data_IF_448756969839
#
_entry.id   IF_448756969839
#
_cell.length_a   1.000
_cell.length_b   1.000
_cell.length_c   1.000
_cell.angle_alpha   90.00
_cell.angle_beta   90.00
_cell.angle_gamma   90.00
#
_symmetry.space_group_name_H-M   'P 1'
#
loop_
_entity.id
_entity.type
_entity.pdbx_description
1 polymer ?
#
# COMPACT_ATOMS: atom_id res chain seq x y z
N UNK A 1 -10.89 -52.86 -25.60
CA UNK A 1 -10.35 -51.72 -25.58
C UNK A 1 -10.97 -50.56 -26.55
N UNK A 2 -11.91 -49.35 -25.97
CA UNK A 2 -11.92 -48.24 -26.91
C UNK A 2 -12.63 -47.48 -25.97
N UNK A 3 -13.64 -47.97 -24.79
CA UNK A 3 -14.79 -47.44 -23.69
C UNK A 3 -13.96 -46.59 -22.56
N UNK A 4 -13.24 -47.42 -21.91
CA UNK A 4 -12.16 -46.75 -20.66
C UNK A 4 -11.09 -45.77 -21.17
N UNK A 5 -10.58 -45.96 -22.61
CA UNK A 5 -10.06 -44.68 -23.01
C UNK A 5 -10.66 -43.76 -22.98
N UNK A 6 -11.45 -44.24 -23.88
CA UNK A 6 -12.68 -42.66 -24.49
C UNK A 6 -12.99 -42.04 -22.61
N UNK A 7 -13.13 -43.05 -22.05
CA UNK A 7 -13.89 -42.36 -20.56
C UNK A 7 -12.49 -41.14 -19.90
N UNK A 8 -11.48 -41.66 -20.02
CA UNK A 8 -10.09 -41.31 -19.66
C UNK A 8 -9.65 -39.93 -20.22
N UNK A 9 -9.74 -40.14 -21.49
CA UNK A 9 -9.94 -38.91 -22.39
C UNK A 9 -10.52 -37.62 -21.71
N UNK A 10 -11.72 -38.14 -21.83
CA UNK A 10 -13.02 -36.97 -21.43
C UNK A 10 -12.94 -36.70 -20.12
N UNK A 11 -12.99 -37.65 -18.80
CA UNK A 11 -12.04 -36.94 -17.54
C UNK A 11 -11.23 -36.02 -17.64
N UNK A 12 -10.17 -36.39 -18.43
CA UNK A 12 -9.18 -35.41 -18.66
C UNK A 12 -9.35 -34.21 -19.10
N UNK A 13 -10.08 -34.23 -20.08
CA UNK A 13 -11.07 -32.80 -20.90
C UNK A 13 -11.26 -31.96 -20.13
N UNK A 14 -12.71 -32.69 -19.48
CA UNK A 14 -12.85 -32.00 -18.13
C UNK A 14 -12.38 -31.57 -17.08
N UNK A 15 -11.07 -31.75 -16.61
CA UNK A 15 -10.25 -31.62 -15.95
C UNK A 15 -9.71 -30.76 -16.16
N UNK A 16 -9.30 -30.64 -17.35
CA UNK A 16 -8.32 -29.78 -18.40
C UNK A 16 -9.34 -28.06 -18.45
N UNK A 17 -10.71 -28.26 -18.96
CA UNK A 17 -11.80 -27.37 -18.99
C UNK A 17 -12.20 -26.91 -18.19
N UNK A 18 -12.25 -27.74 -16.59
CA UNK A 18 -12.58 -26.80 -15.26
C UNK A 18 -11.05 -26.15 -14.84
N UNK A 19 -10.27 -26.64 -14.79
CA UNK A 19 -8.93 -26.34 -14.37
C UNK A 19 -8.94 -24.93 -15.57
N UNK A 20 -8.94 -24.65 -16.57
CA UNK A 20 -8.69 -23.24 -17.48
C UNK A 20 -9.84 -22.31 -17.40
N UNK A 21 -11.12 -22.91 -16.69
CA UNK A 21 -12.41 -21.91 -16.55
C UNK A 21 -12.27 -21.89 -14.88
N UNK A 22 -11.58 -22.47 -14.24
CA UNK A 22 -10.81 -21.58 -12.80
C UNK A 22 -9.97 -20.76 -12.80
N UNK A 23 -8.91 -21.18 -13.35
CA UNK A 23 -7.58 -20.09 -13.47
C UNK A 23 -7.96 -18.98 -14.09
N UNK A 24 -9.18 -18.90 -15.32
CA UNK A 24 -10.06 -18.05 -15.89
C UNK A 24 -10.50 -16.48 -15.11
N UNK A 25 -11.17 -17.64 -14.24
CA UNK A 25 -12.38 -16.84 -13.04
C UNK A 25 -11.50 -16.72 -12.01
N UNK A 26 -9.94 -16.99 -11.40
CA UNK A 26 -9.37 -16.64 -10.71
C UNK A 26 -8.32 -15.86 -11.34
N UNK A 27 -7.79 -15.43 -12.66
CA UNK A 27 -7.47 -14.55 -13.32
C UNK A 27 -8.20 -13.37 -13.55
N UNK A 28 -9.29 -13.66 -13.79
CA UNK A 28 -10.37 -11.68 -13.66
C UNK A 28 -10.28 -11.77 -12.62
N UNK A 29 -10.33 -12.44 -11.21
CA UNK A 29 -10.63 -11.82 -9.96
C UNK A 29 -9.38 -10.89 -9.37
N UNK A 30 -7.90 -11.95 -10.33
CA UNK A 30 -6.97 -11.42 -9.49
C UNK A 30 -6.64 -10.08 -10.51
N UNK A 31 -7.08 -9.69 -11.82
CA UNK A 31 -6.50 -8.46 -12.70
C UNK A 31 -7.80 -7.87 -12.09
N UNK A 32 -9.13 -7.91 -11.98
CA UNK A 32 -9.75 -6.83 -10.91
C UNK A 32 -9.33 -6.16 -9.94
N UNK A 33 -8.94 -7.04 -8.95
CA UNK A 33 -8.01 -7.30 -8.13
C UNK A 33 -6.77 -6.10 -7.84
N UNK A 34 -6.28 -6.17 -8.94
CA UNK A 34 -4.91 -5.58 -9.49
C UNK A 34 -5.13 -4.23 -10.00
N UNK A 35 -5.95 -3.86 -10.61
CA UNK A 35 -6.81 -2.43 -11.15
C UNK A 35 -7.42 -1.50 -9.91
N UNK A 36 -7.89 -2.40 -9.39
CA UNK A 36 -8.56 -1.62 -7.88
C UNK A 36 -7.44 -1.35 -7.40
N UNK A 37 -6.09 -2.44 -6.61
CA UNK A 37 -5.11 -1.93 -6.32
C UNK A 37 -4.30 -0.98 -6.46
N UNK A 38 -4.13 -0.79 -8.15
CA UNK A 38 -4.00 0.37 -8.49
C UNK A 38 -4.14 1.91 -8.54
N UNK A 39 -5.56 1.73 -8.64
CA UNK A 39 -6.20 3.30 -8.12
C UNK A 39 -6.35 3.62 -6.73
N UNK A 40 -6.57 2.64 -5.99
CA UNK A 40 -5.54 2.76 -4.41
C UNK A 40 -4.99 3.32 -4.21
N UNK A 41 -3.62 3.16 -4.80
CA UNK A 41 -2.35 3.38 -5.22
C UNK A 41 -1.83 5.06 -5.96
N UNK A 42 -2.77 5.13 -6.83
CA UNK A 42 -2.74 6.26 -7.71
C UNK A 42 -3.42 7.30 -6.67
N UNK A 43 -4.68 6.98 -6.28
CA UNK A 43 -5.18 8.06 -5.64
C UNK A 43 -3.58 8.53 -3.98
N UNK A 44 -3.36 7.76 -3.78
CA UNK A 44 -2.39 7.76 -2.47
C UNK A 44 -1.15 8.64 -3.05
N UNK A 45 -1.12 8.17 -4.49
CA UNK A 45 0.45 8.66 -4.78
C UNK A 45 -0.10 10.44 -5.00
N UNK A 46 -1.45 10.89 -5.30
CA UNK A 46 -1.71 12.21 -5.89
C UNK A 46 -2.26 12.97 -4.74
N UNK A 47 -2.53 11.89 -3.45
CA UNK A 47 -2.40 13.08 -2.58
C UNK A 47 -1.17 13.14 -1.12
N UNK A 48 0.19 12.28 -1.45
CA UNK A 48 1.14 12.99 -1.69
C UNK A 48 2.16 14.11 -2.32
N UNK A 49 1.40 14.07 -3.97
CA UNK A 49 1.86 15.26 -4.53
C UNK A 49 1.47 16.30 -4.19
N UNK A 50 -0.46 16.67 -3.42
CA UNK A 50 -0.86 17.78 -3.07
C UNK A 50 -0.18 18.13 -2.15
N UNK A 51 0.47 17.26 -0.99
CA UNK A 51 0.61 17.46 0.22
C UNK A 51 2.33 18.01 0.07
N UNK A 52 2.73 17.74 -0.95
CA UNK A 52 4.51 18.45 -1.56
C UNK A 52 3.85 19.98 -1.82
N UNK A 53 3.18 19.93 -2.87
CA UNK A 53 2.65 21.31 -3.50
C UNK A 53 2.42 21.93 -2.34
N UNK A 54 1.47 21.75 -1.17
CA UNK A 54 0.80 22.36 -0.03
C UNK A 54 2.21 22.66 0.43
N UNK A 55 3.25 22.24 1.09
CA UNK A 55 4.62 22.50 1.54
C UNK A 55 5.15 23.60 0.92
N UNK A 56 5.21 23.48 -0.66
CA UNK A 56 5.84 24.41 -0.98
C UNK A 56 5.24 26.06 -1.46
N UNK A 57 4.26 25.82 -1.06
CA UNK A 57 3.28 26.97 -1.19
C UNK A 57 3.32 27.38 -0.07
N UNK A 58 3.40 27.13 1.11
CA UNK A 58 4.11 27.61 2.84
C UNK A 58 5.07 28.06 2.72
N UNK A 59 6.08 27.46 1.99
CA UNK A 59 7.28 27.79 1.84
C UNK A 59 7.83 29.33 0.59
N UNK A 60 6.91 29.45 -0.46
CA UNK A 60 7.43 30.30 -0.81
C UNK A 60 6.25 31.55 -1.03
N UNK A 61 5.03 31.40 -0.67
CA UNK A 61 3.76 32.10 -1.17
C UNK A 61 4.07 33.43 0.32
N UNK A 62 4.68 32.98 1.40
CA UNK A 62 4.58 33.20 2.41
C UNK A 62 5.52 34.59 3.05
N UNK A 63 4.58 35.57 3.56
CA UNK A 63 5.24 37.09 3.68
C UNK A 63 6.80 37.01 4.28
N UNK A 64 7.56 38.00 4.01
CA UNK A 64 9.01 37.47 4.93
C UNK A 64 9.03 38.47 6.16
N UNK A 65 7.78 39.00 6.52
CA UNK A 65 7.78 39.34 7.79
C UNK A 65 7.45 37.74 9.04
N UNK A 66 7.11 36.83 8.30
CA UNK A 66 6.98 35.30 9.23
C UNK A 66 8.39 34.90 8.83
N UNK A 67 9.08 34.51 10.35
CA UNK A 67 10.63 33.93 10.00
C UNK A 67 10.03 32.45 10.74
N UNK A 68 10.72 31.37 9.66
CA UNK A 68 9.99 30.11 9.61
C UNK A 68 10.82 29.40 11.39
N UNK A 69 9.84 29.18 11.81
CA UNK A 69 10.80 28.35 12.72
C UNK A 69 11.24 27.46 13.07
N UNK A 70 12.34 27.06 13.61
CA UNK A 70 12.73 25.52 12.96
C UNK A 70 12.22 24.10 13.45
N UNK A 71 11.31 24.20 14.12
CA UNK A 71 10.59 22.76 14.08
C UNK A 71 9.42 22.58 12.82
N UNK A 72 9.05 23.70 12.46
CA UNK A 72 7.89 23.83 11.10
C UNK A 72 9.14 23.22 9.92
N UNK A 73 10.58 23.75 9.24
CA UNK A 73 11.11 23.33 8.56
C UNK A 73 11.23 21.81 8.56
N UNK A 74 12.01 21.54 10.17
CA UNK A 74 12.15 19.87 9.98
C UNK A 74 11.00 19.10 10.07
N UNK A 75 9.66 19.63 10.21
CA UNK A 75 8.10 18.50 10.09
C UNK A 75 8.39 18.66 8.57
N UNK A 76 8.23 19.65 7.66
CA UNK A 76 7.76 19.77 6.60
C UNK A 76 9.06 18.90 5.68
N UNK A 77 10.01 18.98 6.49
CA UNK A 77 11.28 18.29 5.66
C UNK A 77 11.06 16.83 5.77
N UNK A 78 10.74 16.19 6.59
CA UNK A 78 10.03 15.09 7.03
C UNK A 78 8.88 14.26 6.60
N UNK A 79 7.90 15.31 6.65
CA UNK A 79 7.29 14.99 5.57
C UNK A 79 7.63 14.43 4.09
N UNK A 80 8.22 15.22 3.69
CA UNK A 80 8.94 14.99 2.24
C UNK A 80 9.55 14.37 2.06
N UNK A 81 10.26 14.05 3.04
CA UNK A 81 11.43 12.90 3.10
C UNK A 81 10.68 11.15 3.10
N UNK A 82 9.16 11.33 4.01
CA UNK A 82 8.70 10.27 3.80
C UNK A 82 7.49 9.74 2.51
N UNK A 83 7.11 10.93 1.74
CA UNK A 83 6.74 10.66 0.87
C UNK A 83 7.48 10.44 -0.31
N UNK A 84 8.67 10.65 -0.55
CA UNK A 84 9.71 10.29 -1.20
C UNK A 84 9.64 8.92 -0.93
N UNK A 85 10.26 9.03 0.18
CA UNK A 85 10.56 7.33 0.78
C UNK A 85 9.32 6.47 0.45
N UNK A 86 8.44 6.45 0.57
CA UNK A 86 6.76 5.16 0.51
C UNK A 86 6.97 5.70 -1.23
N UNK A 87 7.37 6.42 -1.94
CA UNK A 87 6.54 5.86 -3.09
C UNK A 87 8.20 5.84 -3.71
N UNK A 88 9.55 5.65 -3.68
CA UNK A 88 10.62 5.01 -3.82
C UNK A 88 10.69 3.90 -3.68
N UNK A 89 10.19 3.11 -2.38
CA UNK A 89 9.86 1.54 -2.04
C UNK A 89 8.71 0.85 -3.09
N UNK A 90 8.01 2.08 -3.30
CA UNK A 90 6.76 1.31 -4.13
C UNK A 90 6.89 1.55 -5.09
N UNK A 91 7.27 1.97 -5.89
CA UNK A 91 8.20 1.74 -7.37
C UNK A 91 8.99 0.33 -7.58
N UNK A 92 10.14 0.55 -6.48
CA UNK A 92 11.23 -0.51 -6.43
C UNK A 92 10.36 -1.99 -5.98
N UNK A 93 9.12 -2.44 -5.67
CA UNK A 93 9.11 -3.24 -5.27
C UNK A 93 7.86 -3.46 -6.69
N UNK A 94 7.12 -2.79 -7.24
CA UNK A 94 6.65 -3.25 -8.34
C UNK A 94 7.39 -3.59 -9.97
N UNK A 95 8.83 -3.29 -9.69
CA UNK A 95 9.38 -3.64 -10.56
C UNK A 95 9.63 -5.85 -10.53
N UNK A 96 8.41 -6.10 -10.89
CA UNK A 96 8.75 -7.17 -11.14
C UNK A 96 8.78 -7.61 -12.55
N UNK A 97 9.91 -8.45 -12.55
CA UNK A 97 10.05 -9.05 -14.35
C UNK A 97 9.35 -9.96 -14.27
N UNK A 98 8.15 -9.56 -15.38
CA UNK A 98 7.16 -9.72 -16.34
C UNK A 98 8.11 -11.09 -17.50
N UNK A 99 8.95 -12.08 -16.50
CA UNK A 99 8.92 -13.11 -17.56
C UNK A 99 8.33 -13.67 -18.10
N UNK A 100 7.55 -13.46 -19.95
CA UNK A 100 6.78 -14.19 -20.57
C UNK A 100 7.27 -15.59 -20.27
N UNK A 101 6.74 -16.37 -19.25
CA UNK A 101 7.10 -17.91 -19.07
C UNK A 101 5.38 -18.33 -19.66
N UNK A 102 5.36 -19.47 -20.69
CA UNK A 102 4.27 -20.14 -21.32
C UNK A 102 3.31 -21.05 -20.43
N UNK A 103 4.07 -21.70 -18.75
CA UNK A 103 3.52 -22.60 -18.44
C UNK A 103 2.73 -21.73 -17.22
N UNK A 104 1.43 -22.63 -16.62
CA UNK A 104 0.35 -22.33 -16.06
C UNK A 104 1.01 -22.41 -14.66
N UNK A 105 2.01 -23.42 -14.05
CA UNK A 105 2.61 -23.51 -12.88
C UNK A 105 3.39 -21.64 -12.83
N UNK A 106 4.24 -21.25 -13.67
CA UNK A 106 5.09 -20.04 -13.64
C UNK A 106 4.09 -18.91 -13.28
N UNK A 107 2.86 -18.75 -14.02
CA UNK A 107 1.69 -17.81 -14.17
C UNK A 107 1.12 -17.78 -12.73
N UNK A 108 0.84 -18.57 -11.73
CA UNK A 108 0.20 -18.81 -10.67
C UNK A 108 2.10 -18.37 -9.67
N UNK A 109 3.16 -18.94 -9.65
CA UNK A 109 4.16 -18.36 -9.24
C UNK A 109 4.57 -17.20 -9.12
N UNK A 110 4.26 -16.74 -10.37
CA UNK A 110 4.40 -15.21 -10.36
C UNK A 110 3.60 -14.23 -9.93
N UNK A 111 2.51 -14.93 -9.68
CA UNK A 111 0.74 -14.33 -8.96
C UNK A 111 1.27 -14.10 -7.80
N UNK A 112 1.49 -15.13 -6.99
CA UNK A 112 1.60 -15.65 -5.43
C UNK A 112 3.41 -14.66 -5.06
N UNK A 113 4.11 -14.67 -5.97
CA UNK A 113 5.52 -13.79 -5.38
C UNK A 113 5.31 -11.98 -5.90
N UNK A 114 4.21 -11.56 -6.24
CA UNK A 114 3.58 -9.96 -6.63
C UNK A 114 2.64 -9.91 -5.01
N UNK A 115 1.95 -10.97 -4.80
CA UNK A 115 1.12 -10.47 -3.38
C UNK A 115 1.82 -11.05 -2.32
N UNK A 116 3.20 -11.74 -2.22
CA UNK A 116 3.60 -11.69 -1.12
C UNK A 116 4.64 -10.03 -1.22
N UNK A 117 4.86 -9.89 -2.18
CA UNK A 117 5.54 -8.38 -2.38
C UNK A 117 4.67 -7.55 -1.97
N UNK A 118 3.87 -7.35 -2.35
CA UNK A 118 2.83 -6.59 -2.00
C UNK A 118 1.95 -6.33 -0.24
N UNK A 119 2.02 -7.82 0.48
CA UNK A 119 2.07 -7.67 1.63
C UNK A 119 3.86 -6.75 2.13
N UNK A 120 4.73 -7.74 1.95
CA UNK A 120 5.60 -6.95 2.93
C UNK A 120 6.36 -5.32 2.31
N UNK A 121 5.14 -5.34 1.42
CA UNK A 121 5.10 -3.40 1.42
C UNK A 121 4.13 -2.83 2.33
N UNK A 122 3.02 -3.49 2.10
CA UNK A 122 2.18 -2.91 3.16
C UNK A 122 2.57 -2.72 4.71
N UNK A 123 3.05 -4.08 4.72
CA UNK A 123 4.22 -4.11 6.26
C UNK A 123 5.19 -3.01 6.66
N UNK A 124 5.96 -3.05 5.15
CA UNK A 124 7.47 -2.07 5.69
C UNK A 124 6.40 -0.74 5.43
N UNK A 125 5.58 -0.32 4.62
CA UNK A 125 5.10 0.96 4.13
C UNK A 125 4.58 1.49 5.72
N UNK A 126 3.68 0.64 6.08
CA UNK A 126 2.90 0.79 7.51
C UNK A 126 3.45 1.26 8.64
N UNK A 127 4.74 0.66 8.72
CA UNK A 127 5.70 0.77 9.84
C UNK A 127 6.89 2.00 9.85
N UNK A 128 7.21 1.84 8.51
CA UNK A 128 8.39 2.53 8.68
C UNK A 128 8.46 3.87 7.35
N UNK A 129 7.01 3.92 6.83
CA UNK A 129 6.59 4.73 5.98
C UNK A 129 5.94 6.28 6.75
N UNK A 130 4.25 5.50 6.92
CA UNK A 130 3.60 6.15 7.21
C UNK A 130 3.12 6.40 8.65
N UNK A 131 3.66 5.27 9.43
CA UNK A 131 3.21 6.45 11.43
C UNK A 131 4.05 6.60 11.60
N UNK A 132 5.37 6.59 11.67
CA UNK A 132 5.92 6.81 12.80
C UNK A 132 6.80 8.24 12.47
N UNK A 133 7.16 8.76 11.45
CA UNK A 133 7.69 9.74 10.61
C UNK A 133 6.81 11.25 10.56
N UNK A 134 5.62 10.04 9.86
CA UNK A 134 4.14 11.30 9.22
C UNK A 134 3.72 11.53 10.47
N UNK A 135 3.30 11.02 11.73
CA UNK A 135 3.08 11.14 13.05
C UNK A 135 3.75 12.42 13.74
N UNK A 136 5.61 12.35 13.74
CA UNK A 136 6.36 13.20 14.14
C UNK A 136 6.07 14.60 13.38
N UNK A 137 6.13 14.45 11.72
CA UNK A 137 5.78 15.47 11.01
C UNK A 137 4.95 16.33 11.09
N UNK A 138 3.39 15.96 11.61
CA UNK A 138 2.41 16.57 11.84
C UNK A 138 2.61 17.39 13.45
N UNK A 139 2.93 16.31 14.45
CA UNK A 139 3.05 17.13 15.48
C UNK A 139 4.76 17.82 15.07
N UNK A 140 5.26 18.25 14.82
CA UNK A 140 6.28 19.51 14.28
C UNK A 140 5.63 20.41 13.65
N UNK A 141 5.04 20.16 12.87
CA UNK A 141 4.33 21.29 11.94
C UNK A 141 3.65 21.90 12.67
N UNK A 142 2.32 21.32 13.30
CA UNK A 142 1.61 21.96 14.15
C UNK A 142 1.90 22.19 15.44
N UNK A 143 3.08 22.08 15.72
CA UNK A 143 3.81 23.16 17.03
C UNK A 143 4.29 24.38 16.58
N UNK A 144 5.30 23.99 15.13
CA UNK A 144 6.43 25.37 14.99
C UNK A 144 4.70 26.43 14.41
N UNK A 145 3.81 25.75 14.06
CA UNK A 145 2.62 26.81 13.56
C UNK A 145 1.92 27.35 14.95
N UNK A 146 1.30 26.88 15.94
CA UNK A 146 1.61 27.20 17.32
C UNK A 146 2.60 28.31 17.76
N UNK A 147 3.47 27.91 17.98
CA UNK A 147 4.72 28.76 18.38
C UNK A 147 4.53 30.65 17.33
N UNK A 148 4.50 29.80 16.05
CA UNK A 148 4.25 31.41 15.37
C UNK A 148 3.59 32.43 15.49
N UNK A 149 2.21 31.46 16.00
CA UNK A 149 0.84 32.40 16.30
C UNK A 149 0.78 32.82 17.46
N UNK A 150 1.06 32.07 18.54
CA UNK A 150 0.97 32.72 20.02
C UNK A 150 2.30 33.04 20.63
N UNK A 151 2.98 32.63 19.79
CA UNK A 151 4.78 33.63 20.32
C UNK A 151 5.13 32.63 21.87
N UNK A 152 3.73 31.72 22.37
CA UNK A 152 4.47 30.95 23.28
C UNK A 152 4.76 29.60 23.17
N UNK A 153 5.99 29.00 23.60
CA UNK A 153 6.45 27.40 23.77
C UNK A 153 5.50 26.54 24.40
N UNK A 154 4.67 27.12 25.31
CA UNK A 154 3.54 26.29 25.93
C UNK A 154 2.66 25.96 25.10
N UNK A 155 2.05 24.64 25.24
CA UNK A 155 1.21 24.22 24.41
C UNK A 155 0.08 24.36 24.94
N UNK A 156 -1.68 25.12 24.51
CA UNK A 156 -2.44 24.81 24.91
C UNK A 156 -3.16 23.71 24.94
N UNK A 157 -4.64 23.91 25.87
CA UNK A 157 -4.71 22.25 25.94
C UNK A 157 -5.84 22.31 24.63
N UNK A 158 -6.15 22.94 23.87
CA UNK A 158 -6.48 22.84 22.06
C UNK A 158 -5.63 22.08 21.59
N UNK A 159 -4.31 22.18 21.41
CA UNK A 159 -3.25 21.20 20.79
C UNK A 159 -3.07 20.10 21.40
N UNK A 160 -2.88 20.03 22.64
CA UNK A 160 -3.04 18.81 23.26
C UNK A 160 -4.08 17.58 22.49
N UNK A 161 -5.51 18.43 22.80
CA UNK A 161 -6.39 17.60 22.09
C UNK A 161 -6.22 17.53 20.52
N UNK A 162 -5.75 18.55 19.67
CA UNK A 162 -5.68 17.94 18.61
C UNK A 162 -4.43 16.78 18.21
N UNK A 163 -3.28 16.88 18.86
CA UNK A 163 -2.18 15.60 19.19
C UNK A 163 -2.90 14.39 19.48
N UNK A 164 -3.97 14.07 20.58
CA UNK A 164 -4.30 13.29 21.04
C UNK A 164 -5.48 12.55 19.72
N UNK A 165 -6.20 13.59 19.04
CA UNK A 165 -7.10 13.29 18.35
C UNK A 165 -6.12 12.53 16.82
N UNK A 166 -5.27 12.88 16.86
CA UNK A 166 -4.04 13.09 15.45
C UNK A 166 -3.65 11.51 15.30
N UNK A 167 -3.06 10.89 16.99
CA UNK A 167 -2.76 9.89 16.94
C UNK A 167 -4.06 8.80 17.21
N UNK A 168 -4.86 8.97 17.51
CA UNK A 168 -6.26 8.25 17.72
C UNK A 168 -6.49 7.55 15.95
N UNK A 169 -6.42 9.24 14.96
CA UNK A 169 -6.45 8.39 14.03
C UNK A 169 -5.47 7.60 13.06
N UNK A 170 -4.41 8.12 13.70
CA UNK A 170 -3.35 7.25 12.87
C UNK A 170 -2.86 5.61 13.28
N UNK A 171 -3.90 5.36 14.97
CA UNK A 171 -3.98 3.99 15.11
C UNK A 171 -5.30 3.52 14.56
N UNK A 172 -6.18 3.68 14.07
CA UNK A 172 -7.49 4.07 13.35
C UNK A 172 -6.59 2.53 11.76
N UNK A 173 -6.24 4.34 11.67
CA UNK A 173 -5.39 3.50 9.91
C UNK A 173 -4.81 2.88 9.58
N UNK A 174 -3.82 2.16 11.32
CA UNK A 174 -2.62 1.00 11.33
C UNK A 174 -3.80 0.06 11.40
N UNK A 175 -4.64 -0.40 11.76
CA UNK A 175 -5.61 -1.52 12.49
C UNK A 175 -6.25 -1.41 10.95
N UNK A 176 -6.89 -0.64 10.56
CA UNK A 176 -7.50 -0.82 9.38
C UNK A 176 -6.64 -1.45 7.67
N UNK A 177 -5.10 -1.29 8.22
CA UNK A 177 -4.30 -1.88 7.24
C UNK A 177 -3.66 -3.18 7.35
N UNK A 178 -3.78 -3.68 8.71
CA UNK A 178 -3.69 -4.46 9.19
C UNK A 178 -4.82 -5.56 8.73
N UNK A 179 -6.23 -4.91 8.63
CA UNK A 179 -7.44 -5.68 8.55
C UNK A 179 -7.74 -5.96 7.20
N UNK A 180 -7.17 -4.70 6.22
CA UNK A 180 -6.88 -5.69 4.67
C UNK A 180 -5.95 -6.51 4.97
N UNK A 181 -5.02 -6.53 5.04
CA UNK A 181 -3.94 -7.54 4.47
C UNK A 181 -5.31 -8.38 4.95
N UNK A 182 -5.01 -8.81 6.29
CA UNK A 182 -6.33 -10.42 6.67
C UNK A 182 -7.22 -10.45 5.94
N UNK A 183 -8.29 -9.67 5.75
CA UNK A 183 -9.37 -9.85 5.21
C UNK A 183 -9.17 -9.90 3.44
N UNK A 184 -8.48 -9.10 2.75
CA UNK A 184 -8.56 -9.51 1.30
C UNK A 184 -7.16 -10.01 0.42
N UNK A 185 -5.78 -9.71 1.16
CA UNK A 185 -4.89 -10.11 0.76
C UNK A 185 -4.55 -11.61 1.00
N UNK A 186 -4.46 -11.82 2.34
CA UNK A 186 -4.67 -13.26 2.88
C UNK A 186 -5.24 -14.51 1.79
N UNK A 187 -6.55 -13.93 2.12
CA UNK A 187 -7.34 -15.57 1.23
C UNK A 187 -7.36 -15.56 0.25
N UNK A 188 -6.83 -14.71 -0.80
CA UNK A 188 -5.97 -15.08 -2.11
C UNK A 188 -4.64 -15.09 -2.52
N UNK A 189 -3.67 -15.29 -1.29
CA UNK A 189 -2.83 -16.08 -1.03
C UNK A 189 -2.94 -17.88 -0.95
N UNK A 190 -4.02 -18.04 -0.04
CA UNK A 190 -4.04 -18.95 0.92
C UNK A 190 -4.92 -19.72 -0.76
N UNK A 191 -5.43 -19.24 -1.43
CA UNK A 191 -6.03 -19.74 -2.88
C UNK A 191 -5.20 -20.46 -3.97
N UNK A 192 -4.46 -18.99 -4.46
CA UNK A 192 -3.03 -19.10 -5.26
C UNK A 192 -2.42 -20.33 -4.61
N UNK A 193 -1.98 -20.73 -3.30
CA UNK A 193 -1.33 -21.94 -2.64
C UNK A 193 -1.92 -23.02 -2.70
N UNK A 194 -3.51 -23.21 -2.45
CA UNK A 194 -4.20 -24.68 -3.32
C UNK A 194 -3.83 -24.72 -4.55
N UNK A 195 -4.26 -23.90 -5.33
CA UNK A 195 -3.61 -24.21 -7.00
C UNK A 195 -2.85 -24.84 -7.10
N UNK A 196 -1.48 -24.58 -6.66
CA UNK A 196 0.05 -24.38 -6.35
C UNK A 196 -0.06 -25.85 -6.43
N UNK A 197 -0.47 -26.45 -5.22
CA UNK A 197 -0.64 -27.67 -4.68
C UNK A 197 -1.41 -28.74 -5.35
N UNK A 198 -2.27 -28.68 -5.80
CA UNK A 198 -3.18 -29.31 -7.01
C UNK A 198 -3.15 -29.39 -8.58
N UNK A 199 -1.71 -29.02 -8.64
CA UNK A 199 -0.91 -28.73 -10.03
C UNK A 199 0.61 -29.63 -10.03
N UNK A 200 0.98 -29.54 -8.71
CA UNK A 200 2.02 -30.34 -8.43
C UNK A 200 1.61 -31.72 -7.37
N UNK A 201 0.53 -32.26 -7.00
CA UNK A 201 -0.30 -33.64 -7.44
C UNK A 201 -0.65 -34.27 -8.85
#
# INVERSE_FOLDING_TARGET
MQLDDLKNTWEREIAMENKITEFSDIRRRVDEFDRRANLYWARDFLAWIVAIIAVLLVFFVRPPSWGLNLPMQLGAFLMVACGVFTAAKTISLRRVSTTDDWTLSSKINIQIEKREKEVRLLNTVTHWGLITPLIISVILVSYGGYMQRTGSYIPDLGLWIYWVLAVVVFIGCYFGYQNRIKKKIQPILDQLYVMKSELES
#
